data_IF_755453241156
#
_entry.id   IF_755453241156
#
_cell.length_a   1.000
_cell.length_b   1.000
_cell.length_c   1.000
_cell.angle_alpha   90.00
_cell.angle_beta   90.00
_cell.angle_gamma   90.00
#
_symmetry.space_group_name_H-M   'P 1'
#
loop_
_entity.id
_entity.type
_entity.pdbx_description
1 polymer ?
#
# COMPACT_ATOMS: atom_id res chain seq x y z
N UNK A 1 14.03 6.39 -30.31
CA UNK A 1 14.96 7.16 -29.75
C UNK A 1 14.91 8.94 -29.60
N UNK A 2 14.88 9.73 -29.19
CA UNK A 2 15.63 9.95 -27.75
C UNK A 2 14.72 11.32 -27.11
N UNK A 3 14.60 11.11 -25.45
CA UNK A 3 13.81 11.96 -24.65
C UNK A 3 14.74 13.15 -24.80
N UNK A 4 14.26 14.40 -24.99
CA UNK A 4 15.90 15.38 -24.67
C UNK A 4 15.31 16.33 -23.10
N UNK A 5 15.93 16.07 -22.23
CA UNK A 5 15.98 16.76 -20.60
C UNK A 5 15.69 17.97 -21.05
N UNK A 6 15.06 18.97 -20.01
CA UNK A 6 15.45 20.36 -20.03
C UNK A 6 15.92 20.03 -18.79
N UNK A 7 17.30 20.54 -18.81
CA UNK A 7 17.85 21.36 -17.76
C UNK A 7 17.75 22.79 -17.26
N UNK A 8 16.97 23.10 -16.01
CA UNK A 8 17.01 24.36 -15.52
C UNK A 8 18.12 25.13 -15.24
N UNK A 9 18.30 26.53 -15.68
CA UNK A 9 19.56 26.96 -15.50
C UNK A 9 19.31 28.43 -14.01
N UNK A 10 20.11 28.15 -13.32
CA UNK A 10 20.73 28.95 -11.95
C UNK A 10 20.85 30.56 -12.31
N UNK A 11 20.26 31.40 -11.79
CA UNK A 11 20.48 32.87 -11.65
C UNK A 11 21.63 33.27 -11.06
N UNK A 12 22.24 34.60 -11.36
CA UNK A 12 23.31 35.12 -10.70
C UNK A 12 22.62 35.80 -9.26
N UNK A 13 23.56 36.77 -8.89
CA UNK A 13 24.70 37.48 -8.62
C UNK A 13 25.62 37.33 -7.79
N UNK A 14 26.83 38.30 -7.62
CA UNK A 14 27.99 38.25 -7.13
C UNK A 14 27.66 40.11 -6.35
N UNK A 15 29.13 40.43 -5.22
CA UNK A 15 30.19 40.44 -5.37
C UNK A 15 30.94 41.08 -4.15
N UNK A 16 32.11 40.48 -3.45
CA UNK A 16 33.31 41.41 -2.79
C UNK A 16 34.73 41.10 -2.93
N UNK A 17 35.47 40.40 -3.50
CA UNK A 17 36.73 41.48 -2.59
C UNK A 17 37.78 40.45 -2.16
N UNK A 18 39.14 40.28 -1.71
CA UNK A 18 40.09 40.34 -2.64
C UNK A 18 41.33 39.83 -2.17
N UNK A 19 42.26 38.93 -2.55
CA UNK A 19 43.46 38.93 -2.26
C UNK A 19 43.99 37.87 -1.03
N UNK A 20 44.53 37.20 -1.36
CA UNK A 20 45.97 36.57 -0.76
C UNK A 20 46.24 35.46 0.00
N UNK A 21 47.20 34.12 -0.18
CA UNK A 21 47.30 32.85 0.53
C UNK A 21 48.54 33.20 1.33
N UNK A 22 48.50 33.44 3.24
CA UNK A 22 49.73 32.82 3.70
C UNK A 22 49.25 32.04 5.22
N UNK A 23 49.62 31.39 5.50
CA UNK A 23 50.19 30.07 6.61
C UNK A 23 49.88 31.03 7.97
N UNK A 24 49.45 30.53 9.14
CA UNK A 24 50.07 30.22 10.34
C UNK A 24 48.94 29.11 11.07
N UNK A 25 49.72 28.57 11.92
CA UNK A 25 48.77 27.74 12.75
C UNK A 25 48.76 28.18 14.35
N UNK A 26 47.72 28.07 14.98
CA UNK A 26 47.11 28.33 16.49
C UNK A 26 46.15 27.93 16.79
N UNK A 27 47.37 26.86 17.74
CA UNK A 27 46.44 26.30 18.49
C UNK A 27 45.25 25.52 19.15
N UNK A 28 45.18 24.48 19.83
CA UNK A 28 44.06 23.68 19.83
C UNK A 28 42.87 23.75 21.07
N UNK A 29 41.90 24.82 21.13
CA UNK A 29 41.52 25.39 22.73
C UNK A 29 40.43 23.86 22.81
N UNK A 30 41.10 23.02 23.35
CA UNK A 30 40.59 21.56 24.18
C UNK A 30 39.17 21.84 25.24
N UNK A 31 38.07 22.88 24.99
CA UNK A 31 36.82 22.67 25.92
C UNK A 31 36.07 21.34 26.11
N UNK A 32 36.53 20.35 26.82
CA UNK A 32 35.72 19.01 27.79
C UNK A 32 34.66 19.56 27.59
N UNK A 33 33.21 19.44 26.82
CA UNK A 33 31.74 19.55 26.99
C UNK A 33 31.12 18.56 27.23
N UNK A 34 31.58 17.64 28.67
CA UNK A 34 30.79 16.65 29.22
C UNK A 34 29.37 16.04 28.25
N UNK A 35 29.49 14.84 27.95
CA UNK A 35 28.47 13.57 27.58
C UNK A 35 27.71 13.73 28.77
N UNK A 36 26.43 14.26 28.29
CA UNK A 36 24.99 13.97 29.22
C UNK A 36 24.53 12.78 28.23
N UNK A 37 24.23 11.79 29.00
CA UNK A 37 23.45 11.00 28.17
C UNK A 37 21.89 11.29 27.87
N UNK A 38 21.66 12.03 26.92
CA UNK A 38 20.22 12.13 26.22
C UNK A 38 19.50 10.93 26.27
N UNK A 39 18.39 10.38 27.73
CA UNK A 39 17.61 9.31 27.91
C UNK A 39 16.69 9.38 26.51
N UNK A 40 16.93 8.87 24.85
CA UNK A 40 16.23 8.75 23.97
C UNK A 40 15.15 8.33 24.46
N UNK A 41 14.10 8.73 24.63
CA UNK A 41 12.62 8.67 24.42
C UNK A 41 12.32 8.28 23.25
N UNK A 42 12.20 6.55 22.91
CA UNK A 42 11.97 6.23 21.71
C UNK A 42 10.38 6.52 21.71
N UNK A 43 10.49 7.80 20.90
CA UNK A 43 8.81 7.87 20.18
C UNK A 43 8.56 6.85 19.02
N UNK A 44 7.73 6.23 20.05
CA UNK A 44 6.73 4.93 19.58
C UNK A 44 6.79 5.62 17.64
N UNK A 45 7.13 4.63 16.79
CA UNK A 45 7.15 5.63 15.36
C UNK A 45 5.34 5.29 15.17
N UNK A 46 4.63 6.38 14.74
CA UNK A 46 3.70 6.29 14.61
C UNK A 46 2.96 5.46 13.44
N UNK A 47 2.53 4.32 13.68
CA UNK A 47 1.97 3.67 12.41
C UNK A 47 1.16 4.60 10.92
N UNK A 48 1.63 4.38 10.28
CA UNK A 48 1.24 5.50 9.20
C UNK A 48 -0.05 4.72 8.50
N UNK A 49 -1.16 5.20 9.14
CA UNK A 49 -2.28 5.03 8.69
C UNK A 49 -2.40 5.43 6.79
N UNK A 50 -2.83 4.37 6.09
CA UNK A 50 -3.70 4.45 4.77
C UNK A 50 -4.58 4.89 4.75
N UNK A 51 -4.94 5.99 3.60
CA UNK A 51 -6.03 6.75 3.46
C UNK A 51 -7.05 5.42 3.23
N UNK A 52 -8.17 6.13 3.55
CA UNK A 52 -9.57 5.13 2.81
C UNK A 52 -9.59 4.99 1.42
N UNK A 53 -9.77 3.57 1.43
CA UNK A 53 -9.98 3.17 -0.02
C UNK A 53 -8.24 2.52 -0.45
N UNK A 54 -7.19 3.00 0.08
CA UNK A 54 -6.10 2.70 -0.28
C UNK A 54 -5.80 1.66 -0.48
N UNK A 55 -6.08 0.80 0.30
CA UNK A 55 -6.43 -0.86 0.69
C UNK A 55 -6.95 -1.42 -0.05
N UNK A 56 -8.67 -1.38 -0.18
CA UNK A 56 -9.46 -1.97 -0.61
C UNK A 56 -8.66 -1.72 -2.22
N UNK A 57 -8.20 -0.71 -3.05
CA UNK A 57 -7.84 -0.91 -4.61
C UNK A 57 -6.57 -1.82 -4.44
N UNK A 58 -5.97 -1.83 -2.97
CA UNK A 58 -4.61 -2.93 -3.53
C UNK A 58 -5.32 -4.41 -3.70
N UNK A 59 -5.98 -4.79 -2.44
CA UNK A 59 -6.83 -6.37 -2.54
C UNK A 59 -7.36 -6.25 -3.43
N UNK A 60 -8.33 -5.27 -4.34
CA UNK A 60 -8.94 -5.49 -5.34
C UNK A 60 -7.68 -6.07 -6.84
N UNK A 61 -6.89 -5.51 -7.04
CA UNK A 61 -5.40 -6.13 -7.92
C UNK A 61 -5.09 -7.30 -7.62
N UNK A 62 -5.00 -7.49 -6.67
CA UNK A 62 -4.48 -8.56 -5.87
C UNK A 62 -5.17 -9.60 -6.46
N UNK A 63 -6.64 -9.95 -5.97
CA UNK A 63 -7.63 -10.62 -6.22
C UNK A 63 -7.91 -10.77 -7.72
N UNK A 64 -7.60 -9.59 -8.36
CA UNK A 64 -7.93 -10.06 -10.07
C UNK A 64 -6.54 -10.39 -10.84
N UNK A 65 -5.28 -10.57 -10.22
CA UNK A 65 -4.40 -10.99 -10.52
C UNK A 65 -4.20 -12.74 -10.18
N UNK A 66 -4.58 -12.67 -9.03
CA UNK A 66 -4.75 -13.87 -8.43
C UNK A 66 -5.76 -14.97 -8.99
N UNK A 67 -5.97 -16.30 -8.65
CA UNK A 67 -7.69 -17.21 -8.84
C UNK A 67 -7.48 -17.74 -7.77
N UNK A 68 -7.16 -17.49 -6.56
CA UNK A 68 -7.30 -18.76 -5.47
C UNK A 68 -8.65 -18.18 -4.85
N UNK A 69 -9.45 -19.31 -4.39
CA UNK A 69 -10.36 -19.48 -3.73
C UNK A 69 -10.29 -18.43 -2.44
N UNK A 70 -11.36 -17.58 -2.27
CA UNK A 70 -11.27 -16.93 -1.09
C UNK A 70 -12.49 -17.11 0.44
N UNK A 71 -13.24 -17.95 -0.43
CA UNK A 71 -14.36 -18.74 0.34
C UNK A 71 -13.53 -19.73 1.07
N UNK A 72 -13.19 -19.76 2.86
CA UNK A 72 -12.92 -20.69 3.68
C UNK A 72 -14.02 -22.30 3.25
N UNK A 73 -13.19 -23.55 2.84
CA UNK A 73 -13.81 -24.54 2.36
C UNK A 73 -15.24 -25.28 3.32
N UNK A 74 -14.29 -25.31 4.67
CA UNK A 74 -15.05 -25.49 5.89
C UNK A 74 -16.58 -25.20 6.47
N UNK A 75 -16.64 -23.95 6.32
CA UNK A 75 -17.93 -23.54 6.59
C UNK A 75 -18.90 -23.41 5.28
N UNK A 76 -18.48 -23.56 4.19
CA UNK A 76 -18.65 -24.20 2.58
C UNK A 76 -19.59 -25.18 3.26
N UNK A 77 -18.42 -26.07 3.45
CA UNK A 77 -18.98 -27.24 3.26
C UNK A 77 -20.45 -27.91 4.49
N UNK A 78 -19.78 -27.22 5.49
CA UNK A 78 -21.49 -27.41 6.61
C UNK A 78 -22.58 -26.73 5.97
N UNK A 79 -22.84 -25.91 5.07
CA UNK A 79 -23.81 -25.60 5.01
C UNK A 79 -24.20 -26.57 3.18
N UNK A 80 -23.76 -26.86 2.56
CA UNK A 80 -23.73 -27.65 1.98
C UNK A 80 -24.33 -29.06 2.23
N UNK A 81 -23.51 -29.81 3.37
CA UNK A 81 -23.88 -30.88 3.84
C UNK A 81 -25.33 -30.75 4.94
N UNK A 82 -26.00 -29.51 5.00
CA UNK A 82 -26.92 -29.04 5.60
C UNK A 82 -28.35 -29.53 4.30
N UNK A 83 -27.96 -28.73 3.28
CA UNK A 83 -28.96 -28.74 2.27
C UNK A 83 -29.12 -30.10 1.94
N UNK A 84 -27.88 -30.89 1.39
CA UNK A 84 -28.24 -32.03 1.15
C UNK A 84 -27.15 -33.03 1.80
N UNK A 85 -27.86 -34.31 2.20
CA UNK A 85 -27.19 -35.68 2.91
C UNK A 85 -26.24 -36.28 2.27
N UNK A 86 -25.82 -36.01 1.00
CA UNK A 86 -24.68 -37.15 0.52
C UNK A 86 -23.97 -36.48 -0.52
N UNK A 87 -22.47 -36.33 -0.62
CA UNK A 87 -21.61 -35.64 -1.94
C UNK A 87 -20.44 -36.19 -1.81
N UNK A 88 -19.64 -36.43 -2.98
CA UNK A 88 -18.43 -37.13 -3.19
C UNK A 88 -17.73 -35.70 -2.78
N UNK A 89 -16.15 -35.55 -1.98
CA UNK A 89 -15.04 -35.06 -1.78
C UNK A 89 -15.21 -33.51 -2.87
N UNK A 90 -15.13 -34.64 -4.01
CA UNK A 90 -14.40 -33.45 -5.33
C UNK A 90 -15.81 -32.63 -5.55
N UNK A 91 -16.79 -33.16 -5.20
CA UNK A 91 -18.23 -32.32 -6.13
C UNK A 91 -17.91 -31.32 -5.10
N UNK A 92 -17.38 -30.91 -3.59
CA UNK A 92 -17.36 -30.07 -2.94
C UNK A 92 -16.65 -28.61 -3.64
N UNK A 93 -15.39 -29.46 -4.20
CA UNK A 93 -14.31 -28.57 -4.63
C UNK A 93 -15.10 -27.27 -6.11
N UNK A 94 -15.91 -28.26 -6.67
CA UNK A 94 -16.49 -27.78 -8.04
C UNK A 94 -17.83 -27.12 -7.39
N UNK A 95 -18.56 -27.42 -6.41
CA UNK A 95 -19.74 -26.35 -5.90
C UNK A 95 -19.20 -24.66 -5.62
N UNK A 96 -17.70 -25.27 -4.63
CA UNK A 96 -17.30 -23.98 -4.31
C UNK A 96 -16.50 -22.82 -5.54
N UNK A 97 -15.69 -23.52 -6.41
CA UNK A 97 -15.57 -22.95 -7.90
C UNK A 97 -16.59 -22.14 -8.33
N UNK A 98 -18.00 -23.25 -8.58
CA UNK A 98 -19.21 -22.43 -8.85
C UNK A 98 -19.75 -20.91 -8.43
N UNK A 99 -20.10 -21.66 -6.82
CA UNK A 99 -20.48 -20.22 -5.96
C UNK A 99 -19.52 -19.03 -5.93
N UNK A 100 -18.42 -19.07 -5.99
CA UNK A 100 -17.11 -17.73 -5.93
C UNK A 100 -17.74 -17.25 -7.24
N UNK A 101 -17.37 -18.24 -8.22
CA UNK A 101 -17.80 -17.30 -10.17
C UNK A 101 -18.83 -16.61 -10.35
N UNK A 102 -19.78 -17.31 -9.35
CA UNK A 102 -21.39 -16.83 -9.85
C UNK A 102 -21.48 -15.15 -8.83
N UNK A 103 -20.71 -15.59 -7.83
CA UNK A 103 -20.67 -14.46 -6.79
C UNK A 103 -19.91 -13.45 -7.19
N UNK A 104 -19.07 -13.34 -7.95
CA UNK A 104 -17.51 -12.79 -8.94
C UNK A 104 -18.58 -11.95 -9.67
N UNK A 105 -19.61 -12.80 -10.55
CA UNK A 105 -19.91 -12.11 -11.81
C UNK A 105 -21.03 -11.19 -11.32
N UNK A 106 -22.12 -11.74 -10.22
CA UNK A 106 -23.18 -10.71 -9.13
C UNK A 106 -22.73 -9.23 -8.58
N UNK A 107 -21.63 -9.17 -8.23
CA UNK A 107 -20.97 -8.13 -7.39
C UNK A 107 -20.34 -7.10 -9.17
N UNK A 108 -20.00 -7.91 -10.04
CA UNK A 108 -19.63 -6.77 -11.29
C UNK A 108 -20.80 -6.48 -11.83
N UNK A 109 -22.21 -6.70 -11.48
CA UNK A 109 -23.31 -6.51 -12.26
C UNK A 109 -23.66 -5.19 -11.32
N UNK A 110 -23.76 -5.91 -10.24
CA UNK A 110 -24.44 -4.93 -9.05
C UNK A 110 -23.45 -3.41 -8.97
N UNK A 111 -22.00 -3.35 -9.38
CA UNK A 111 -21.00 -2.51 -9.12
C UNK A 111 -21.27 -1.43 -10.28
N UNK A 112 -21.64 -2.09 -11.50
CA UNK A 112 -22.19 -1.76 -12.70
C UNK A 112 -23.53 -0.62 -12.22
N UNK A 113 -24.20 -1.47 -11.92
CA UNK A 113 -26.00 -0.36 -11.32
C UNK A 113 -25.15 0.65 -10.36
N UNK A 114 -24.05 0.46 -9.44
CA UNK A 114 -23.80 1.14 -8.42
C UNK A 114 -23.43 2.56 -8.71
N UNK A 115 -22.44 2.59 -10.10
CA UNK A 115 -21.38 3.46 -10.73
C UNK A 115 -22.72 4.11 -11.67
N UNK A 116 -23.67 3.23 -11.95
CA UNK A 116 -24.90 3.97 -12.91
C UNK A 116 -25.56 4.86 -12.02
N UNK A 117 -25.81 4.95 -10.63
CA UNK A 117 -26.28 5.50 -9.64
C UNK A 117 -25.48 6.65 -9.10
N UNK A 118 -24.38 6.97 -9.88
CA UNK A 118 -23.17 7.48 -8.97
C UNK A 118 -22.62 7.39 -7.89
N UNK A 119 -22.77 6.54 -6.99
CA UNK A 119 -22.62 5.50 -6.09
C UNK A 119 -21.22 4.71 -6.26
N UNK A 120 -19.99 4.99 -5.06
CA UNK A 120 -19.18 3.80 -5.52
C UNK A 120 -18.92 2.42 -4.05
N UNK A 121 -20.45 2.65 -3.13
CA UNK A 121 -20.73 2.05 -2.35
C UNK A 121 -21.95 0.92 -2.62
N UNK A 122 -21.79 -0.23 -3.01
CA UNK A 122 -22.75 -1.46 -3.05
C UNK A 122 -23.88 -1.27 -1.93
N UNK A 123 -25.18 -1.19 -2.24
CA UNK A 123 -26.39 -1.02 -1.44
C UNK A 123 -27.32 -2.69 -1.69
N UNK A 124 -27.89 -3.07 -0.67
CA UNK A 124 -28.76 -4.25 -0.64
C UNK A 124 -30.22 -3.84 -1.34
#
# INVERSE_FOLDING_TARGET
MARTKHLVKRSRTKPSVEAGPSTTPSTPTRKSTRTTPTTSVQKSKQEKRYKPGTVALREIRHFQKTWNLVIPVAPLFRNVREVSHFFAPKVLIVIQEVAEDFLVHLFQDAMLCAIHAKRVMLMN
#
